data_IF_260802661532
#
_entry.id   IF_260802661532
#
_cell.length_a   1.000
_cell.length_b   1.000
_cell.length_c   1.000
_cell.angle_alpha   90.00
_cell.angle_beta   90.00
_cell.angle_gamma   90.00
#
_symmetry.space_group_name_H-M   'P 1'
#
loop_
_entity.id
_entity.type
_entity.pdbx_description
1 polymer ?
#
# COMPACT_ATOMS: atom_id res chain seq x y z
N UNK A 1 -8.89 -9.99 5.38
CA UNK A 1 -7.48 -9.42 5.92
C UNK A 1 -6.28 -10.66 5.82
N UNK A 2 -6.98 -11.83 6.34
CA UNK A 2 -6.45 -13.20 5.88
C UNK A 2 -5.33 -13.52 4.40
N UNK A 3 -6.23 -13.22 3.52
CA UNK A 3 -5.06 -13.45 2.17
C UNK A 3 -4.05 -12.90 2.26
N UNK A 4 -3.98 -11.38 2.88
CA UNK A 4 -3.13 -10.06 2.42
C UNK A 4 -1.75 -10.67 4.00
N UNK A 5 -2.56 -11.04 4.54
CA UNK A 5 -1.09 -11.87 5.69
C UNK A 5 -0.39 -12.84 4.94
N UNK A 6 -1.38 -13.79 4.43
CA UNK A 6 -0.55 -14.80 3.81
C UNK A 6 0.83 -14.28 2.20
N UNK A 7 0.37 -13.37 1.70
CA UNK A 7 1.10 -12.39 0.69
C UNK A 7 2.02 -11.90 1.76
N UNK A 8 1.79 -11.41 2.35
CA UNK A 8 2.87 -10.17 3.53
C UNK A 8 3.91 -11.11 3.89
N UNK A 9 3.28 -12.53 4.55
CA UNK A 9 4.45 -13.30 4.85
C UNK A 9 5.13 -14.10 3.97
N UNK A 10 4.73 -14.50 2.95
CA UNK A 10 5.52 -14.91 1.65
C UNK A 10 6.63 -13.86 1.07
N UNK A 11 6.05 -12.43 0.81
CA UNK A 11 7.26 -11.67 0.72
C UNK A 11 8.19 -11.26 1.70
N UNK A 12 7.60 -11.28 2.74
CA UNK A 12 8.90 -11.67 3.89
C UNK A 12 9.63 -12.88 3.91
N UNK A 13 9.49 -14.17 4.20
CA UNK A 13 9.97 -14.96 4.01
C UNK A 13 10.85 -15.42 2.65
N UNK A 14 10.68 -14.60 1.60
CA UNK A 14 10.94 -14.32 0.54
C UNK A 14 12.24 -13.68 0.24
N UNK A 15 12.14 -12.60 1.04
CA UNK A 15 12.30 -11.12 1.21
C UNK A 15 14.28 -11.21 1.71
N UNK A 16 15.30 -10.23 0.98
CA UNK A 16 16.83 -10.37 1.24
C UNK A 16 16.70 -9.40 3.13
N UNK A 17 17.99 -9.87 3.59
CA UNK A 17 18.06 -9.83 4.87
C UNK A 17 17.84 -8.23 5.26
N UNK A 18 17.86 -7.46 4.39
CA UNK A 18 17.76 -5.78 4.48
C UNK A 18 16.51 -5.96 4.25
N UNK A 19 15.65 -5.92 3.44
CA UNK A 19 13.86 -6.10 3.97
C UNK A 19 13.53 -6.34 4.78
N UNK A 20 14.34 -7.44 5.57
CA UNK A 20 13.72 -7.86 6.50
C UNK A 20 14.06 -7.16 7.85
N UNK A 21 15.06 -6.62 8.01
CA UNK A 21 15.91 -5.88 8.78
C UNK A 21 14.82 -4.28 8.77
N UNK A 22 14.52 -3.71 7.58
CA UNK A 22 13.59 -2.79 7.39
C UNK A 22 11.97 -2.87 8.09
N UNK A 23 11.29 -4.02 7.39
CA UNK A 23 10.38 -4.59 8.41
C UNK A 23 10.43 -4.35 10.42
N UNK A 24 11.71 -5.19 10.53
CA UNK A 24 11.78 -5.03 12.21
C UNK A 24 11.81 -3.89 12.44
N UNK A 25 12.63 -3.07 12.30
CA UNK A 25 12.70 -1.40 12.13
C UNK A 25 11.36 -0.68 12.48
N UNK A 26 10.30 -0.64 11.05
CA UNK A 26 9.54 -0.55 11.18
C UNK A 26 8.49 -1.53 12.43
N UNK A 27 8.47 -2.23 12.83
CA UNK A 27 8.17 -3.08 13.91
C UNK A 27 7.97 -1.86 15.05
N UNK A 28 9.48 -1.98 15.34
CA UNK A 28 10.17 -1.46 16.61
C UNK A 28 10.04 -0.13 16.95
N UNK A 29 9.70 0.72 15.43
CA UNK A 29 9.15 1.99 15.67
C UNK A 29 7.60 2.35 15.92
N UNK A 30 6.44 1.45 16.04
CA UNK A 30 5.09 0.97 16.24
C UNK A 30 5.06 0.76 17.84
N UNK A 31 5.85 -0.18 18.18
CA UNK A 31 5.29 -1.17 19.48
C UNK A 31 6.69 0.16 20.15
N UNK A 32 5.53 1.28 20.67
CA UNK A 32 6.63 1.92 21.96
C UNK A 32 6.91 1.72 23.12
N UNK A 33 6.26 1.06 23.64
CA UNK A 33 6.20 0.54 25.01
C UNK A 33 7.17 -0.78 25.06
N UNK A 34 7.21 -0.89 24.22
CA UNK A 34 8.17 -2.75 23.77
C UNK A 34 7.44 -4.20 24.50
N UNK A 35 6.11 -3.59 23.69
CA UNK A 35 5.28 -5.50 24.79
C UNK A 35 5.03 -6.57 23.75
N UNK A 36 5.76 -5.55 22.68
CA UNK A 36 5.68 -7.13 21.73
C UNK A 36 4.74 -7.43 20.88
N UNK A 37 3.73 -5.93 20.86
CA UNK A 37 2.36 -5.95 20.37
C UNK A 37 2.23 -4.37 20.67
N UNK A 38 1.38 -4.28 18.87
CA UNK A 38 0.61 -2.65 18.88
C UNK A 38 0.04 -2.46 19.19
N UNK A 39 -0.56 -1.52 20.20
CA UNK A 39 -1.85 -1.37 20.65
C UNK A 39 -2.26 -0.10 19.60
N UNK A 40 -3.76 0.12 19.84
CA UNK A 40 -4.95 1.31 18.73
C UNK A 40 -4.27 2.06 18.91
N UNK A 41 -3.59 2.76 20.28
CA UNK A 41 -3.02 4.14 20.69
C UNK A 41 -1.88 4.19 20.10
N UNK A 42 -0.81 3.39 19.97
CA UNK A 42 0.64 3.36 18.93
C UNK A 42 0.50 3.47 17.16
N UNK A 43 -0.23 2.75 16.84
CA UNK A 43 -0.95 2.69 15.86
C UNK A 43 -1.49 3.86 15.45
N UNK A 44 -2.27 4.52 16.10
CA UNK A 44 -3.13 5.49 15.78
C UNK A 44 -2.16 7.10 15.69
N UNK A 45 -0.78 6.68 16.81
CA UNK A 45 -0.17 8.31 17.00
C UNK A 45 0.90 7.75 15.43
N UNK A 46 1.26 6.57 15.54
CA UNK A 46 1.93 6.07 14.07
C UNK A 46 1.72 6.84 13.01
N UNK A 47 0.08 6.20 12.52
CA UNK A 47 0.07 6.42 11.20
C UNK A 47 -0.75 8.04 11.22
N UNK A 48 -1.05 8.81 12.48
CA UNK A 48 -0.94 10.01 11.97
C UNK A 48 0.00 10.97 11.76
N UNK A 49 1.29 10.50 13.07
CA UNK A 49 3.15 11.51 12.20
C UNK A 49 3.41 11.36 11.00
N UNK A 50 3.12 10.11 10.26
CA UNK A 50 4.00 9.56 9.23
C UNK A 50 2.66 10.47 7.84
N UNK A 51 1.62 11.06 8.30
CA UNK A 51 1.04 11.40 7.63
C UNK A 51 0.57 10.46 6.18
N UNK A 52 0.08 9.02 6.50
CA UNK A 52 -0.86 8.22 5.68
C UNK A 52 -1.98 8.70 5.51
N UNK A 53 -2.73 8.01 4.66
CA UNK A 53 -4.51 8.46 3.96
C UNK A 53 -4.55 8.10 5.67
N UNK A 54 -5.77 9.34 5.81
CA UNK A 54 -6.34 9.45 7.13
C UNK A 54 -7.53 7.82 7.15
N UNK A 55 -8.03 7.57 5.99
CA UNK A 55 -9.29 6.62 5.97
C UNK A 55 -8.66 5.06 6.35
N UNK A 56 -6.81 5.39 6.73
CA UNK A 56 -6.33 3.68 7.03
C UNK A 56 -6.10 4.24 8.37
N UNK A 57 -5.95 5.60 9.25
CA UNK A 57 -5.77 5.98 10.62
C UNK A 57 -7.37 5.70 11.24
N UNK A 58 -8.05 5.16 10.86
CA UNK A 58 -9.35 4.50 11.88
C UNK A 58 -9.23 3.07 12.63
N UNK A 59 -10.21 3.47 13.59
CA UNK A 59 -10.23 2.53 14.34
C UNK A 59 -10.69 1.00 13.58
N UNK A 60 -11.83 0.90 12.68
CA UNK A 60 -12.16 -0.13 11.84
C UNK A 60 -10.94 -0.71 10.94
N UNK A 61 -10.31 -0.27 10.38
CA UNK A 61 -8.80 -0.63 9.90
C UNK A 61 -8.10 -1.08 10.70
N UNK A 62 -7.99 -0.36 11.85
CA UNK A 62 -7.02 -1.56 13.37
C UNK A 62 -7.27 -2.69 12.96
N UNK A 63 -8.84 -2.79 13.28
CA UNK A 63 -10.14 -3.66 13.58
C UNK A 63 -9.88 -5.06 12.65
N UNK A 64 -9.70 -4.63 11.31
CA UNK A 64 -9.35 -5.06 10.15
C UNK A 64 -8.18 -5.80 10.20
N UNK A 65 -7.34 -4.93 10.62
CA UNK A 65 -5.69 -5.89 10.96
C UNK A 65 -5.66 -7.04 11.60
N UNK A 66 -6.66 -6.78 12.94
CA UNK A 66 -6.55 -7.85 14.01
C UNK A 66 -7.05 -8.45 13.91
N UNK A 67 -6.64 -10.21 12.92
CA UNK A 67 -7.32 -10.57 12.98
C UNK A 67 -7.83 -11.94 13.73
N UNK A 68 -6.53 -11.77 14.65
CA UNK A 68 -6.93 -13.06 16.09
C UNK A 68 -7.90 -12.12 17.08
N UNK A 69 -8.20 -10.86 17.17
CA UNK A 69 -9.28 -10.13 17.88
C UNK A 69 -8.41 -9.93 18.99
N UNK A 70 -7.27 -9.96 19.46
CA UNK A 70 -6.72 -9.66 20.33
C UNK A 70 -6.70 -8.60 20.95
N UNK A 71 -7.10 -7.35 20.49
CA UNK A 71 -6.93 -5.81 20.24
C UNK A 71 -5.79 -5.59 20.09
N UNK A 72 -4.58 -5.90 20.13
CA UNK A 72 -3.55 -5.56 19.90
C UNK A 72 -2.79 -5.92 18.65
N UNK A 73 -2.30 -5.60 17.40
CA UNK A 73 -1.67 -6.42 16.50
C UNK A 73 -0.40 -6.74 16.76
N UNK A 74 -0.06 -8.21 16.16
CA UNK A 74 1.39 -8.38 16.32
C UNK A 74 1.63 -8.43 15.33
N UNK A 75 3.00 -9.63 15.21
CA UNK A 75 4.21 -9.12 14.21
C UNK A 75 3.34 -9.56 12.83
N UNK A 76 3.07 -10.50 12.44
CA UNK A 76 2.10 -10.82 11.62
C UNK A 76 1.20 -9.79 10.76
N UNK A 77 0.25 -9.33 11.98
CA UNK A 77 -0.79 -8.39 11.90
C UNK A 77 0.55 -6.93 11.10
N UNK A 78 1.19 -6.34 11.80
CA UNK A 78 2.01 -5.56 11.72
C UNK A 78 2.29 -5.28 9.66
N UNK A 79 3.26 -6.65 10.01
CA UNK A 79 3.50 -7.46 8.44
C UNK A 79 2.20 -6.75 7.21
N UNK A 80 1.20 -7.27 7.65
CA UNK A 80 0.29 -6.89 6.95
C UNK A 80 0.27 -5.64 6.53
N UNK A 81 0.00 -4.67 7.50
CA UNK A 81 -0.11 -3.12 7.72
C UNK A 81 0.90 -2.71 6.58
N UNK A 82 2.21 -3.08 6.86
CA UNK A 82 3.60 -2.70 6.16
C UNK A 82 3.90 -2.91 4.59
N UNK A 83 3.24 -4.54 5.10
CA UNK A 83 2.81 -4.83 3.16
C UNK A 83 1.99 -3.90 2.58
N UNK A 84 0.47 -3.50 3.06
CA UNK A 84 -0.32 -2.65 2.63
C UNK A 84 -0.17 -1.51 1.68
N UNK A 85 0.89 -0.78 2.96
CA UNK A 85 1.61 0.74 2.49
C UNK A 85 2.69 0.62 1.62
N UNK A 86 3.33 -0.43 1.67
CA UNK A 86 4.73 -0.66 0.75
C UNK A 86 3.85 -0.57 -0.56
N UNK A 87 2.97 -1.53 -0.48
CA UNK A 87 2.25 -2.41 -1.89
C UNK A 87 1.55 -0.55 -2.45
N UNK A 88 1.24 -0.15 -1.90
CA UNK A 88 0.57 1.17 -2.38
C UNK A 88 -0.93 0.64 -2.62
N UNK A 89 -1.41 -0.45 -1.56
CA UNK A 89 -2.87 -0.66 -1.91
C UNK A 89 -3.88 -0.20 -1.73
N UNK A 90 -5.02 0.40 -2.54
CA UNK A 90 -5.50 1.51 -2.54
C UNK A 90 -7.01 1.53 -1.86
N UNK A 91 -7.06 2.83 -1.26
CA UNK A 91 -8.58 3.32 -0.58
C UNK A 91 -9.47 3.75 -1.48
N UNK A 92 -10.77 2.89 -1.63
CA UNK A 92 -11.83 3.29 -2.67
C UNK A 92 -11.64 5.13 -1.99
N UNK A 93 -11.96 5.60 -3.66
CA UNK A 93 -12.12 7.08 -3.88
C UNK A 93 -13.81 7.64 -3.60
N UNK A 94 -14.54 6.78 -3.52
CA UNK A 94 -15.76 6.88 -3.24
C UNK A 94 -16.07 6.56 -1.86
N UNK A 95 -16.07 5.54 -1.53
CA UNK A 95 -16.36 5.16 -0.12
C UNK A 95 -15.56 5.28 0.92
N UNK A 96 -13.96 5.54 0.79
CA UNK A 96 -13.35 5.24 1.60
C UNK A 96 -12.73 3.75 2.08
N UNK A 97 -13.23 2.81 1.74
CA UNK A 97 -12.98 1.93 2.34
C UNK A 97 -12.06 1.15 1.74
N UNK A 98 -10.94 0.30 2.74
CA UNK A 98 -9.51 -0.13 1.84
C UNK A 98 -9.44 -1.11 1.32
N UNK A 99 -9.58 -1.10 -0.18
CA UNK A 99 -9.61 -2.43 -1.24
C UNK A 99 -8.87 -3.17 -0.59
N UNK A 100 -9.30 -4.68 -0.70
CA UNK A 100 -8.58 -5.61 -0.19
C UNK A 100 -8.25 -6.32 -1.41
N UNK A 101 -9.14 -6.38 -2.42
CA UNK A 101 -8.49 -7.50 -3.73
C UNK A 101 -8.55 -6.62 -4.88
N UNK A 102 -10.10 -7.19 -6.04
CA UNK A 102 -10.51 -6.04 -7.02
C UNK A 102 -10.69 -5.46 -7.28
N UNK A 103 -9.99 -4.03 -7.89
CA UNK A 103 -10.25 -2.82 -8.09
C UNK A 103 -10.54 -2.36 -9.25
N UNK A 104 -10.90 -1.19 -9.60
CA UNK A 104 -11.29 -0.31 -10.92
C UNK A 104 -10.60 0.85 -10.72
N UNK A 105 -9.69 1.02 -11.71
CA UNK A 105 -8.77 2.09 -11.96
C UNK A 105 -9.22 3.13 -13.03
N UNK A 106 -8.69 4.45 -13.12
CA UNK A 106 -8.98 5.54 -14.40
C UNK A 106 -7.68 5.28 -14.66
N UNK A 107 -7.74 5.16 -16.30
CA UNK A 107 -6.56 4.41 -16.88
C UNK A 107 -6.08 5.84 -17.16
N UNK A 108 -6.72 7.04 -17.17
CA UNK A 108 -6.44 8.15 -17.82
C UNK A 108 -5.59 8.88 -16.33
N UNK A 109 -6.58 8.97 -15.07
CA UNK A 109 -5.45 9.04 -13.79
C UNK A 109 -4.88 8.34 -13.20
N UNK A 110 -4.54 7.55 -13.86
CA UNK A 110 -3.28 6.29 -13.41
C UNK A 110 -1.92 6.90 -14.37
N UNK A 111 -2.27 7.30 -15.56
CA UNK A 111 -0.82 8.00 -16.30
C UNK A 111 -0.42 9.49 -15.65
N UNK A 112 -1.32 10.43 -15.53
CA UNK A 112 -1.23 11.32 -15.68
C UNK A 112 -0.92 12.03 -13.95
N UNK A 113 -1.43 11.49 -12.41
CA UNK A 113 -1.85 11.83 -11.60
C UNK A 113 -0.43 11.43 -10.66
N UNK A 114 -0.38 11.69 -9.53
CA UNK A 114 0.55 10.86 -8.55
C UNK A 114 -0.31 10.08 -7.67
N UNK A 115 -1.85 10.78 -7.41
CA UNK A 115 -2.44 9.48 -7.12
C UNK A 115 -3.68 9.23 -7.69
N UNK A 116 -3.84 7.50 -8.10
CA UNK A 116 -4.64 7.41 -9.35
C UNK A 116 -5.92 7.39 -8.72
N UNK A 117 -7.48 7.26 -9.34
CA UNK A 117 -8.22 7.29 -8.94
C UNK A 117 -9.27 5.42 -9.31
N UNK A 118 -8.69 5.38 -7.63
CA UNK A 118 -9.46 4.04 -7.48
C UNK A 118 -10.15 3.56 -6.81
N UNK A 119 -11.49 2.71 -7.48
CA UNK A 119 -12.87 2.50 -6.28
C UNK A 119 -13.05 0.91 -6.54
N UNK A 120 -13.42 0.54 -5.45
CA UNK A 120 -14.06 -1.08 -4.97
C UNK A 120 -14.65 -1.15 -6.26
N UNK A 121 -15.30 -2.48 -6.21
CA UNK A 121 -16.55 -3.03 -7.19
C UNK A 121 -17.74 -2.85 -7.11
N UNK A 122 -17.88 -2.60 -5.12
CA UNK A 122 -19.68 -1.85 -5.21
C UNK A 122 -19.94 -0.86 -5.74
N UNK A 123 -18.33 0.33 -5.89
CA UNK A 123 -18.61 1.53 -5.90
C UNK A 123 -18.77 1.23 -7.82
N UNK A 124 -17.73 0.68 -8.08
CA UNK A 124 -18.07 0.71 -9.54
C UNK A 124 -19.30 0.21 -10.34
N UNK A 125 -19.78 -0.54 -9.51
CA UNK A 125 -21.78 -1.54 -9.90
C UNK A 125 -22.78 -0.34 -9.53
N UNK A 126 -22.40 0.58 -8.80
CA UNK A 126 -23.42 1.18 -8.12
C UNK A 126 -24.54 2.39 -9.19
N UNK A 127 -25.67 1.73 -8.86
CA UNK A 127 -26.52 2.30 -9.62
C UNK A 127 -26.96 3.69 -10.81
N UNK A 128 -25.95 4.91 -10.07
CA UNK A 128 -25.90 5.73 -11.47
C UNK A 128 -24.64 6.12 -12.19
N UNK A 129 -23.58 5.03 -12.00
CA UNK A 129 -21.81 5.11 -12.81
C UNK A 129 -21.48 6.56 -12.08
N UNK A 130 -22.23 7.20 -11.23
CA UNK A 130 -21.75 8.68 -10.95
C UNK A 130 -21.18 8.45 -9.90
N UNK A 131 -19.61 7.42 -9.39
CA UNK A 131 -18.94 8.28 -8.62
C UNK A 131 -18.10 9.51 -9.16
N UNK A 132 -18.00 10.13 -7.87
CA UNK A 132 -17.41 11.43 -8.16
C UNK A 132 -15.80 12.34 -8.94
N UNK A 133 -16.66 11.41 -10.25
CA UNK A 133 -14.63 11.57 -11.02
C UNK A 133 -15.40 12.20 -12.10
N UNK A 134 -14.86 13.06 -13.15
CA UNK A 134 -14.92 13.54 -14.60
C UNK A 134 -14.66 12.60 -15.46
N UNK A 135 -13.97 11.43 -15.32
CA UNK A 135 -14.02 10.44 -17.21
C UNK A 135 -14.78 9.77 -16.69
N UNK A 136 -15.24 9.33 -18.13
CA UNK A 136 -16.47 8.07 -18.27
C UNK A 136 -15.58 6.60 -17.82
N UNK A 137 -16.33 5.84 -17.77
CA UNK A 137 -16.64 4.39 -17.05
C UNK A 137 -15.53 3.78 -18.11
N UNK A 138 -15.55 3.92 -19.41
CA UNK A 138 -14.88 3.18 -20.63
C UNK A 138 -13.64 3.31 -20.24
N UNK A 139 -12.86 4.55 -19.60
CA UNK A 139 -11.82 4.80 -19.43
C UNK A 139 -10.95 4.16 -17.91
N UNK A 140 -12.18 3.04 -17.00
CA UNK A 140 -12.20 2.33 -16.21
C UNK A 140 -11.80 0.71 -16.53
N UNK A 141 -10.30 0.29 -16.13
CA UNK A 141 -9.93 -1.19 -16.02
C UNK A 141 -10.14 -1.47 -14.91
N UNK A 142 -10.07 -2.96 -14.47
CA UNK A 142 -10.04 -3.95 -13.56
C UNK A 142 -7.97 -4.10 -12.89
N UNK A 143 -7.45 -4.14 -12.03
CA UNK A 143 -6.33 -4.13 -11.40
C UNK A 143 -5.22 -5.57 -12.62
N UNK A 144 -6.21 -6.26 -12.78
CA UNK A 144 -5.52 -7.29 -13.57
C UNK A 144 -5.31 -7.03 -15.12
N UNK A 145 -6.46 -5.84 -15.67
CA UNK A 145 -6.29 -5.27 -16.91
C UNK A 145 -5.70 -4.40 -16.97
N UNK A 146 -5.29 -3.70 -16.32
CA UNK A 146 -4.18 -2.75 -16.17
C UNK A 146 -2.80 -3.27 -16.35
N UNK A 147 -2.73 -4.46 -15.56
CA UNK A 147 -1.10 -5.15 -15.61
C UNK A 147 -1.14 -5.74 -16.96
N UNK A 148 -2.05 -6.56 -17.69
CA UNK A 148 -1.91 -6.75 -18.88
C UNK A 148 -1.42 -5.63 -20.10
N UNK A 149 -2.23 -4.55 -19.69
CA UNK A 149 -1.85 -3.43 -20.98
C UNK A 149 -0.49 -3.31 -20.68
N UNK A 150 0.04 -2.88 -19.22
CA UNK A 150 1.27 -1.93 -18.83
C UNK A 150 2.44 -3.31 -19.51
N UNK A 151 2.13 -4.63 -19.43
CA UNK A 151 3.11 -5.85 -19.89
C UNK A 151 2.79 -5.33 -21.67
N UNK A 152 1.75 -5.06 -22.11
CA UNK A 152 2.14 -5.56 -23.69
C UNK A 152 2.58 -4.15 -24.29
N UNK A 153 2.60 -2.78 -23.65
CA UNK A 153 2.70 -1.26 -23.59
C UNK A 153 4.40 -1.70 -23.87
N UNK A 154 5.13 -2.10 -22.62
CA UNK A 154 6.66 -2.59 -22.31
C UNK A 154 7.17 -3.43 -23.13
N UNK A 155 6.24 -4.35 -24.12
CA UNK A 155 6.90 -5.31 -25.60
C UNK A 155 6.82 -4.68 -26.07
N UNK A 156 5.57 -3.64 -26.32
CA UNK A 156 5.90 -3.15 -27.61
C UNK A 156 7.15 -1.86 -28.03
N UNK A 157 7.07 -1.23 -26.68
CA UNK A 157 8.69 -0.39 -26.30
C UNK A 157 9.91 -1.23 -26.77
N UNK A 158 9.75 -2.40 -25.92
CA UNK A 158 11.34 -3.13 -26.97
C UNK A 158 11.10 -3.81 -28.14
N UNK A 159 10.48 -3.46 -28.47
CA UNK A 159 10.30 -3.95 -30.16
C UNK A 159 10.92 -2.93 -31.17
N UNK A 160 10.52 -1.71 -30.68
CA UNK A 160 10.75 -0.29 -31.63
C UNK A 160 12.11 0.31 -31.23
N UNK A 161 12.87 -0.13 -29.95
CA UNK A 161 13.88 0.53 -29.49
C UNK A 161 14.90 -0.55 -28.93
N UNK A 162 15.89 -0.83 -29.98
CA UNK A 162 17.22 -1.96 -30.12
C UNK A 162 18.16 -1.67 -28.92
N UNK A 163 17.90 -0.72 -28.10
CA UNK A 163 18.88 -0.50 -27.11
C UNK A 163 18.41 0.74 -26.46
N UNK A 164 18.15 0.73 -25.14
CA UNK A 164 18.32 1.51 -23.73
C UNK A 164 17.06 1.21 -22.58
N UNK A 165 18.12 1.47 -21.38
CA UNK A 165 18.32 0.96 -20.02
C UNK A 165 16.63 1.16 -19.78
N UNK A 166 15.97 0.03 -19.00
CA UNK A 166 15.13 -0.50 -18.28
C UNK A 166 14.38 0.88 -17.97
N UNK A 167 13.14 1.95 -18.10
CA UNK A 167 12.55 2.85 -17.28
C UNK A 167 11.99 2.31 -15.89
N UNK A 168 11.32 0.67 -16.44
CA UNK A 168 10.52 -0.08 -15.31
C UNK A 168 11.76 -1.19 -14.21
N UNK A 169 13.03 -1.04 -14.93
CA UNK A 169 14.13 -1.44 -14.06
C UNK A 169 14.32 -0.84 -12.02
N UNK A 170 13.37 0.40 -12.34
CA UNK A 170 13.38 1.23 -11.09
C UNK A 170 11.81 0.90 -10.30
N UNK A 171 10.85 0.08 -11.26
CA UNK A 171 9.59 0.05 -11.07
C UNK A 171 9.87 -0.93 -9.51
N UNK A 172 10.60 -2.01 -9.89
CA UNK A 172 10.94 -2.91 -8.89
C UNK A 172 11.80 -2.43 -7.58
N UNK A 173 12.11 -1.13 -7.71
CA UNK A 173 12.77 -0.48 -6.08
C UNK A 173 12.18 0.43 -5.83
N UNK A 174 10.65 0.28 -6.07
CA UNK A 174 10.01 1.75 -5.28
C UNK A 174 9.47 0.53 -4.12
N UNK A 175 9.77 -0.50 -4.10
CA UNK A 175 9.70 -0.88 -2.88
C UNK A 175 10.52 -0.21 -1.22
N UNK A 176 11.75 -0.71 -2.14
CA UNK A 176 13.09 0.09 -1.85
C UNK A 176 13.37 1.40 -1.31
N UNK A 177 12.77 2.41 -2.36
CA UNK A 177 12.88 4.17 -2.09
C UNK A 177 11.42 4.70 -1.41
N UNK A 178 10.44 3.93 -1.06
CA UNK A 178 8.92 4.84 -0.51
C UNK A 178 9.10 5.18 0.85
N UNK A 179 10.03 4.77 1.43
CA UNK A 179 10.19 5.43 3.16
C UNK A 179 11.92 6.03 3.47
N UNK A 180 11.45 7.26 2.86
CA UNK A 180 13.02 8.34 3.82
C UNK A 180 12.87 7.82 5.21
N UNK A 181 12.76 6.91 5.80
CA UNK A 181 13.24 7.00 7.25
C UNK A 181 14.69 7.92 7.59
N UNK A 182 14.26 9.18 7.51
CA UNK A 182 15.64 10.10 6.98
C UNK A 182 14.86 11.28 8.17
N UNK A 183 14.78 10.92 9.35
CA UNK A 183 14.29 11.95 10.31
C UNK A 183 14.38 11.95 11.54
N UNK A 184 14.84 10.61 12.61
CA UNK A 184 14.61 10.55 13.66
C UNK A 184 16.15 9.71 14.61
N UNK A 185 17.04 10.20 13.74
CA UNK A 185 18.11 9.59 14.38
C UNK A 185 19.20 11.21 14.96
N UNK A 186 18.83 11.98 14.85
CA UNK A 186 19.48 13.20 15.78
C UNK A 186 18.70 14.29 16.75
N UNK A 187 19.05 13.44 18.28
CA UNK A 187 19.56 14.34 19.78
C UNK A 187 19.36 13.93 20.51
N UNK A 188 19.89 12.76 20.53
CA UNK A 188 20.35 12.48 22.52
C UNK A 188 21.63 12.90 22.51
N UNK A 189 22.73 13.85 23.27
CA UNK A 189 23.48 14.05 23.51
C UNK A 189 23.43 15.49 24.28
N UNK A 190 23.39 15.11 25.69
CA UNK A 190 23.54 15.65 27.03
C UNK A 190 24.14 17.07 26.81
N UNK A 191 23.41 17.99 28.08
CA UNK A 191 23.74 19.05 28.51
C UNK A 191 22.94 20.11 27.91
#
# INVERSE_FOLDING_TARGET
MEDLNEVALAYYESGTDEERRLFDQFFESMDEDGNGRVSYREFSEFMSLEAYDRNMCTRDFFNDLDVDGSRGLDFNEVLTLYYIIKSGRPICRQCKIFITNEYFTCTRCFKTRSFPYNICLECFRGEEGHFNHTHSLEQFVDNFALLECLRKEALEENREDGYYENRWGTAFRILETGLHFASVVTSCSIM
#
